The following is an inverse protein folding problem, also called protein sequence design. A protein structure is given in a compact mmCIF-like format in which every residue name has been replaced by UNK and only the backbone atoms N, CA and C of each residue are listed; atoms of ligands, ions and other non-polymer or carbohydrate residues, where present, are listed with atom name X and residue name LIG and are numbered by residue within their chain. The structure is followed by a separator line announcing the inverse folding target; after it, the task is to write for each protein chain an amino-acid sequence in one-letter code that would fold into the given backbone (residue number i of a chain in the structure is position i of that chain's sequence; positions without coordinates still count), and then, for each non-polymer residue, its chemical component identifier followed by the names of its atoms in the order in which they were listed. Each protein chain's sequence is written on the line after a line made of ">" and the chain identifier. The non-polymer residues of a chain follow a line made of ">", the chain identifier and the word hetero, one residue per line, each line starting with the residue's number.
data_IF_791204191617
#
_entry.id   IF_791204191617
#
_cell.length_a   1.000
_cell.length_b   1.000
_cell.length_c   1.000
_cell.angle_alpha   90.00
_cell.angle_beta   90.00
_cell.angle_gamma   90.00
#
_symmetry.space_group_name_H-M   'P 1'
#
loop_
_entity.id
_entity.type
_entity.pdbx_description
1 polymer ?
#
# COMPACT_ATOMS: atom_id res chain seq x y z
N UNK A 1 -14.87 -45.09 27.41
CA UNK A 1 -13.27 -44.85 27.08
C UNK A 1 -13.19 -46.45 26.33
N UNK A 2 -14.06 -47.61 25.54
CA UNK A 2 -13.68 -48.42 24.93
C UNK A 2 -13.78 -48.18 23.75
N UNK A 3 -14.96 -47.39 23.62
CA UNK A 3 -15.58 -46.83 21.97
C UNK A 3 -14.75 -46.10 21.28
N UNK A 4 -13.95 -44.91 21.79
CA UNK A 4 -13.06 -44.02 21.41
C UNK A 4 -11.79 -45.17 20.69
N UNK A 5 -11.25 -46.30 20.43
CA UNK A 5 -10.30 -46.66 20.27
C UNK A 5 -10.61 -47.47 18.77
N UNK A 6 -12.08 -48.04 19.16
CA UNK A 6 -12.53 -48.75 17.88
C UNK A 6 -12.60 -47.76 16.55
N UNK A 7 -13.42 -46.55 17.09
CA UNK A 7 -12.94 -45.00 15.68
C UNK A 7 -11.61 -45.34 15.68
N UNK A 8 -10.73 -44.96 16.37
CA UNK A 8 -9.56 -44.72 15.96
C UNK A 8 -8.80 -45.69 14.76
N UNK A 9 -9.16 -47.29 15.12
CA UNK A 9 -9.12 -48.44 14.10
C UNK A 9 -9.64 -48.14 12.92
N UNK A 10 -11.02 -47.94 12.98
CA UNK A 10 -11.72 -47.59 11.73
C UNK A 10 -11.16 -46.81 10.97
N UNK A 11 -10.55 -45.39 11.58
CA UNK A 11 -10.53 -44.23 10.73
C UNK A 11 -8.80 -44.48 10.13
N UNK A 12 -8.14 -44.99 11.03
CA UNK A 12 -6.70 -45.63 10.27
C UNK A 12 -6.95 -46.68 9.06
N UNK A 13 -8.08 -47.64 9.32
CA UNK A 13 -8.17 -48.52 7.91
C UNK A 13 -8.76 -47.56 6.82
N UNK A 14 -9.30 -46.91 6.93
CA UNK A 14 -10.30 -46.00 6.09
C UNK A 14 -9.54 -45.01 5.41
N UNK A 15 -8.29 -44.38 5.87
CA UNK A 15 -7.04 -43.76 6.05
C UNK A 15 -6.51 -44.47 4.80
N UNK A 16 -6.03 -45.78 5.25
CA UNK A 16 -5.12 -46.87 4.71
C UNK A 16 -6.02 -47.44 3.52
N UNK A 17 -7.07 -47.69 2.98
CA UNK A 17 -7.68 -47.81 2.00
C UNK A 17 -8.15 -47.11 0.76
N UNK A 18 -7.79 -45.87 1.52
CA UNK A 18 -7.80 -44.95 0.55
C UNK A 18 -6.79 -43.80 0.97
N UNK A 19 -5.65 -44.34 0.72
CA UNK A 19 -4.17 -43.49 1.08
C UNK A 19 -3.74 -42.99 -0.40
N UNK A 20 -4.00 -43.57 -1.56
CA UNK A 20 -4.10 -42.86 -3.02
C UNK A 20 -4.96 -41.72 -3.18
N UNK A 21 -5.86 -42.10 -2.81
CA UNK A 21 -7.01 -40.78 -2.95
C UNK A 21 -6.86 -39.82 -2.18
N UNK A 22 -6.91 -39.74 -1.13
CA UNK A 22 -5.97 -38.81 0.01
C UNK A 22 -4.59 -37.85 -0.64
N UNK A 23 -3.54 -38.57 -0.78
CA UNK A 23 -2.56 -38.41 -1.63
C UNK A 23 -2.24 -37.78 -2.95
N UNK A 24 -3.38 -38.09 -3.87
CA UNK A 24 -3.46 -37.55 -5.40
C UNK A 24 -4.53 -35.91 -4.73
N UNK A 25 -5.36 -36.03 -3.89
CA UNK A 25 -6.16 -34.75 -3.23
C UNK A 25 -4.93 -33.92 -2.61
N UNK A 26 -4.11 -34.20 -1.83
CA UNK A 26 -3.13 -33.29 -1.36
C UNK A 26 -2.05 -32.81 -2.39
N UNK A 27 -1.65 -33.71 -3.51
CA UNK A 27 -0.64 -33.21 -4.35
C UNK A 27 -1.41 -32.08 -5.47
N UNK A 28 -3.20 -32.44 -5.63
CA UNK A 28 -3.55 -31.38 -6.48
C UNK A 28 -3.83 -30.15 -5.51
N UNK A 29 -3.89 -30.15 -4.64
CA UNK A 29 -4.35 -28.62 -3.63
C UNK A 29 -2.75 -28.17 -3.66
N UNK A 30 -1.53 -28.32 -3.28
CA UNK A 30 -0.38 -27.98 -3.42
C UNK A 30 -0.04 -27.71 -4.61
N UNK A 31 -0.35 -28.33 -5.71
CA UNK A 31 -0.18 -27.65 -6.70
C UNK A 31 -1.07 -26.39 -7.52
N UNK A 32 -2.35 -26.67 -6.55
CA UNK A 32 -3.22 -25.70 -7.22
C UNK A 32 -2.34 -24.43 -6.31
N UNK A 33 -1.88 -24.41 -5.23
CA UNK A 33 -1.41 -23.51 -4.30
C UNK A 33 0.26 -22.99 -4.98
N UNK A 34 0.64 -24.19 -5.20
CA UNK A 34 1.68 -23.29 -6.30
C UNK A 34 1.39 -21.99 -7.55
N UNK A 35 0.15 -22.89 -8.19
CA UNK A 35 -0.03 -22.19 -9.41
C UNK A 35 -0.34 -20.74 -9.26
N UNK A 36 -1.47 -20.97 -7.53
CA UNK A 36 -1.78 -19.44 -7.87
C UNK A 36 -0.84 -18.66 -7.37
N UNK A 37 0.37 -18.70 -6.57
CA UNK A 37 1.48 -18.08 -6.37
C UNK A 37 2.26 -17.29 -7.26
N UNK A 38 1.94 -18.35 -8.59
CA UNK A 38 2.68 -17.60 -9.82
C UNK A 38 1.54 -16.62 -10.21
N UNK A 39 0.49 -16.51 -10.38
CA UNK A 39 -0.75 -16.10 -10.47
C UNK A 39 -0.79 -14.41 -9.95
N UNK A 40 -0.32 -14.62 -8.66
CA UNK A 40 -0.40 -13.29 -7.41
C UNK A 40 0.60 -12.63 -8.00
N UNK A 41 0.00 -11.31 -8.75
CA UNK A 41 0.97 -10.14 -8.80
C UNK A 41 1.64 -9.26 -7.63
N UNK A 42 2.92 -9.24 -7.82
CA UNK A 42 3.60 -8.82 -6.44
C UNK A 42 3.45 -7.60 -6.47
N UNK A 43 3.08 -7.20 -5.39
CA UNK A 43 2.48 -5.82 -4.76
C UNK A 43 3.83 -5.62 -4.13
N UNK A 44 4.27 -4.28 -4.33
CA UNK A 44 5.56 -3.63 -3.66
C UNK A 44 5.06 -2.19 -3.13
N UNK A 45 5.40 -2.15 -1.72
CA UNK A 45 4.68 -0.86 -1.12
C UNK A 45 5.98 -0.25 -0.31
N UNK A 46 5.75 1.13 -0.40
CA UNK A 46 7.34 1.78 0.22
C UNK A 46 6.40 3.11 1.05
N UNK A 47 7.41 2.74 2.19
CA UNK A 47 6.51 3.57 3.02
C UNK A 47 7.72 4.35 3.30
N UNK A 48 7.40 5.96 3.81
CA UNK A 48 8.49 6.90 4.83
C UNK A 48 7.40 7.94 5.50
N UNK A 49 8.21 8.25 6.71
CA UNK A 49 7.74 9.13 7.45
C UNK A 49 8.31 10.56 7.57
N UNK A 50 7.21 11.45 7.29
CA UNK A 50 7.98 12.36 7.13
C UNK A 50 7.22 13.46 8.40
N UNK A 51 8.09 14.08 9.14
CA UNK A 51 8.23 15.17 10.47
C UNK A 51 8.04 16.38 10.14
N UNK A 52 7.53 17.15 10.08
CA UNK A 52 6.91 18.47 9.90
C UNK A 52 7.17 19.52 11.03
N UNK A 53 7.75 20.45 11.73
CA UNK A 53 7.78 20.81 12.83
C UNK A 53 7.16 22.13 12.41
N UNK A 54 6.32 22.44 13.92
CA UNK A 54 5.72 24.08 13.77
C UNK A 54 6.72 25.38 13.14
N UNK A 55 7.96 25.38 13.82
CA UNK A 55 8.94 26.42 13.28
C UNK A 55 9.11 26.50 11.81
N UNK A 56 8.86 25.95 11.08
CA UNK A 56 8.61 25.65 9.72
C UNK A 56 7.41 26.68 8.95
N UNK A 57 6.51 27.16 9.91
CA UNK A 57 5.09 27.80 9.64
C UNK A 57 5.04 29.23 10.43
N UNK A 58 5.72 29.49 11.21
CA UNK A 58 6.55 30.89 12.17
C UNK A 58 6.94 31.79 10.64
N UNK A 59 6.14 32.43 9.72
CA UNK A 59 6.32 34.10 8.85
C UNK A 59 7.43 34.77 9.92
N UNK A 60 7.94 35.45 9.90
CA UNK A 60 8.60 36.40 10.90
C UNK A 60 7.76 37.80 10.66
N UNK A 61 7.75 37.84 8.98
CA UNK A 61 6.55 39.56 9.11
C UNK A 61 5.42 39.21 9.21
N UNK A 62 4.44 37.82 10.06
CA UNK A 62 3.29 37.95 9.60
C UNK A 62 3.10 38.19 11.45
N UNK A 63 4.04 37.55 12.27
CA UNK A 63 4.29 37.03 13.68
C UNK A 63 3.87 38.11 14.64
N UNK A 64 3.79 39.16 14.44
CA UNK A 64 3.52 40.38 15.15
C UNK A 64 1.74 40.63 14.92
N UNK A 65 0.94 40.60 13.96
CA UNK A 65 -0.48 40.99 13.70
C UNK A 65 -1.23 40.02 14.32
N UNK A 66 -1.22 38.60 14.57
CA UNK A 66 -2.04 37.64 14.79
C UNK A 66 -1.16 36.77 15.92
N UNK A 67 -1.85 36.71 16.67
CA UNK A 67 -1.46 36.01 18.18
C UNK A 67 -2.04 34.29 17.84
N UNK A 68 -0.63 33.72 18.46
CA UNK A 68 -0.53 32.12 18.34
C UNK A 68 -1.67 31.57 17.41
N UNK A 69 -1.43 30.79 16.03
CA UNK A 69 -2.06 30.45 16.20
C UNK A 69 -1.69 28.85 16.24
N UNK A 70 -2.21 28.33 17.20
CA UNK A 70 -2.53 27.10 17.96
C UNK A 70 -3.36 26.45 17.27
N UNK A 71 -3.77 26.38 16.51
CA UNK A 71 -4.68 26.20 15.46
C UNK A 71 -4.30 25.21 14.58
N UNK A 72 -4.15 23.82 15.63
CA UNK A 72 -3.71 22.59 14.87
C UNK A 72 -4.65 22.04 13.32
N UNK A 73 -6.18 22.50 13.56
CA UNK A 73 -6.15 22.20 12.33
C UNK A 73 -6.26 22.61 11.25
N UNK A 74 -5.62 24.38 10.89
CA UNK A 74 -5.02 24.88 10.18
C UNK A 74 -3.54 24.67 9.87
N UNK A 75 -2.79 24.42 10.75
CA UNK A 75 -1.41 23.57 10.28
C UNK A 75 -1.78 22.10 9.75
N UNK A 76 -2.66 21.30 10.54
CA UNK A 76 -2.55 20.12 9.58
C UNK A 76 -2.96 20.33 7.88
N UNK A 77 -4.15 21.63 7.68
CA UNK A 77 -4.13 21.52 6.44
C UNK A 77 -3.13 21.95 5.82
N UNK A 78 -2.31 23.04 6.29
CA UNK A 78 -1.18 23.56 5.68
C UNK A 78 0.06 22.18 5.30
N UNK A 79 0.48 21.89 6.23
CA UNK A 79 1.15 20.31 5.74
C UNK A 79 0.29 19.64 4.45
N UNK A 80 -0.58 19.04 4.60
CA UNK A 80 -1.60 18.49 3.47
C UNK A 80 -1.59 18.74 2.62
N UNK A 81 -1.61 20.48 1.79
CA UNK A 81 -1.42 21.19 1.10
C UNK A 81 -0.06 21.30 0.53
N UNK A 82 0.60 21.17 1.32
CA UNK A 82 2.34 21.03 0.62
C UNK A 82 2.69 19.82 0.59
N UNK A 83 2.20 18.44 1.34
CA UNK A 83 2.37 17.44 0.81
C UNK A 83 1.98 17.14 -0.41
N UNK A 84 0.19 17.76 -1.07
CA UNK A 84 -0.26 17.73 -2.03
C UNK A 84 0.38 18.33 -3.22
N UNK A 85 0.88 19.48 -2.68
CA UNK A 85 1.95 20.59 -3.76
C UNK A 85 3.26 19.65 -4.02
N UNK A 86 4.25 18.94 -2.96
CA UNK A 86 5.18 17.90 -3.44
C UNK A 86 4.86 17.23 -4.44
N UNK A 87 3.42 16.34 -4.17
CA UNK A 87 3.19 15.57 -5.49
C UNK A 87 2.91 16.23 -6.38
N UNK A 88 3.48 16.97 -7.17
CA UNK A 88 2.94 17.81 -8.06
C UNK A 88 2.92 16.91 -9.41
N UNK A 89 2.57 17.61 -10.76
CA UNK A 89 2.46 17.08 -12.04
C UNK A 89 3.68 16.68 -12.82
N UNK A 90 4.61 17.82 -12.20
CA UNK A 90 6.34 17.79 -12.71
C UNK A 90 6.73 16.31 -12.16
N UNK A 91 6.52 16.37 -10.44
CA UNK A 91 6.72 15.11 -10.06
C UNK A 91 6.63 13.74 -10.72
N UNK A 92 5.20 13.70 -10.61
CA UNK A 92 4.47 12.16 -11.15
C UNK A 92 5.34 12.11 -12.96
N UNK A 93 5.45 13.45 -13.67
CA UNK A 93 6.00 13.23 -14.58
C UNK A 93 7.59 12.48 -14.88
N UNK A 94 8.24 13.36 -13.60
CA UNK A 94 9.79 12.34 -13.50
C UNK A 94 9.84 11.13 -13.20
N UNK A 95 8.46 10.73 -11.96
CA UNK A 95 8.92 9.10 -11.84
C UNK A 95 8.27 8.71 -12.81
N UNK A 96 7.57 9.05 -13.95
CA UNK A 96 6.79 7.58 -14.92
C UNK A 96 7.83 7.72 -15.69
N UNK A 97 8.33 8.44 -16.31
CA UNK A 97 9.32 8.57 -17.29
C UNK A 97 10.86 7.74 -16.14
N UNK A 98 11.20 7.61 -15.35
CA UNK A 98 12.28 7.41 -14.26
C UNK A 98 11.75 5.37 -14.75
N UNK A 99 10.47 5.54 -13.83
CA UNK A 99 10.56 3.80 -13.83
C UNK A 99 9.47 3.51 -14.62
N UNK A 100 9.52 3.88 -16.18
CA UNK A 100 8.41 3.84 -17.29
C UNK A 100 7.36 3.28 -16.86
N UNK A 101 6.95 3.70 -15.82
CA UNK A 101 5.16 3.82 -15.47
C UNK A 101 4.71 5.14 -16.57
N UNK A 102 4.77 5.59 -17.01
CA UNK A 102 4.54 6.54 -18.65
C UNK A 102 4.62 6.08 -19.50
N UNK A 103 3.44 5.86 -20.71
CA UNK A 103 4.12 5.66 -22.70
C UNK A 103 5.07 6.96 -22.51
N UNK A 104 4.98 7.96 -21.63
CA UNK A 104 5.69 9.21 -22.57
C UNK A 104 4.43 10.19 -23.75
N UNK A 105 3.33 9.68 -23.75
CA UNK A 105 2.44 9.93 -25.35
C UNK A 105 2.03 11.51 -25.09
N UNK A 106 2.40 11.77 -26.46
CA UNK A 106 1.90 13.16 -26.86
C UNK A 106 0.77 13.35 -26.40
N UNK A 107 -0.79 12.67 -26.25
CA UNK A 107 -1.84 13.07 -26.34
C UNK A 107 -2.12 13.48 -24.73
N UNK A 108 -2.60 15.27 -24.52
CA UNK A 108 -2.74 15.58 -23.30
C UNK A 108 -3.40 14.74 -22.58
N UNK A 109 -4.93 14.32 -23.31
CA UNK A 109 -6.38 13.26 -22.19
C UNK A 109 -5.06 12.23 -21.83
N UNK A 110 -4.24 11.35 -22.29
CA UNK A 110 -3.65 10.12 -21.83
C UNK A 110 -2.91 10.32 -20.78
N UNK A 111 -1.57 11.49 -20.98
CA UNK A 111 -0.98 11.91 -19.86
C UNK A 111 -1.77 11.83 -18.99
N UNK A 112 -2.95 12.91 -18.84
CA UNK A 112 -3.48 13.67 -17.67
C UNK A 112 -3.90 11.85 -16.86
N UNK A 113 -4.77 11.02 -17.79
CA UNK A 113 -5.04 9.97 -17.20
C UNK A 113 -3.52 9.59 -16.46
N UNK A 114 -3.07 9.51 -17.51
CA UNK A 114 -1.77 8.49 -16.46
C UNK A 114 -0.83 8.80 -15.50
N UNK A 115 -0.83 10.36 -14.86
CA UNK A 115 -0.85 11.25 -13.95
C UNK A 115 -1.55 10.55 -12.78
N UNK A 116 -2.80 10.72 -12.97
CA UNK A 116 -4.10 10.64 -12.38
C UNK A 116 -3.63 9.00 -11.51
N UNK A 117 -3.75 8.31 -12.40
CA UNK A 117 -3.68 6.70 -11.79
C UNK A 117 -2.21 6.49 -11.11
N UNK A 118 -0.85 7.03 -11.61
CA UNK A 118 0.25 7.47 -10.76
C UNK A 118 0.08 7.68 -9.40
N UNK A 119 -0.77 9.30 -9.13
CA UNK A 119 -1.55 10.00 -7.96
C UNK A 119 -2.10 9.27 -7.20
N UNK A 120 -2.83 8.46 -7.48
CA UNK A 120 -3.60 7.36 -6.41
C UNK A 120 -3.14 6.45 -6.09
N UNK A 121 -1.79 5.74 -6.52
CA UNK A 121 -0.54 5.23 -5.93
C UNK A 121 -0.39 5.49 -4.54
N UNK A 122 -0.20 7.02 -4.21
CA UNK A 122 0.39 7.54 -3.27
C UNK A 122 -0.79 7.65 -2.17
N UNK A 123 -0.84 7.42 -1.04
CA UNK A 123 -1.51 7.59 -0.18
C UNK A 123 -0.73 8.16 1.03
N UNK A 124 -1.13 9.11 1.82
CA UNK A 124 -0.89 9.73 2.84
C UNK A 124 -1.73 10.02 4.13
N UNK A 125 -1.59 9.92 5.39
CA UNK A 125 -2.31 10.25 6.46
C UNK A 125 -1.35 10.66 7.67
N UNK A 126 -1.58 11.53 8.71
CA UNK A 126 -1.09 11.81 9.38
C UNK A 126 -1.03 10.77 10.93
N UNK A 127 0.04 10.48 11.34
CA UNK A 127 0.47 9.43 12.74
C UNK A 127 0.55 10.45 13.65
N UNK A 128 0.97 11.04 13.63
CA UNK A 128 0.62 12.64 14.52
C UNK A 128 0.72 14.04 14.60
N UNK A 129 0.43 14.64 14.73
CA UNK A 129 -0.09 16.26 15.01
C UNK A 129 1.26 16.98 14.71
N UNK A 130 2.45 16.21 14.04
CA UNK A 130 3.65 16.89 13.55
C UNK A 130 4.28 15.61 12.15
N UNK A 131 3.59 14.87 12.64
CA UNK A 131 4.22 13.34 11.67
C UNK A 131 3.25 12.81 10.80
N UNK A 132 3.33 12.53 9.29
CA UNK A 132 2.69 12.46 8.22
C UNK A 132 3.35 10.91 7.99
N UNK A 133 2.91 9.81 7.33
CA UNK A 133 3.19 8.94 6.82
C UNK A 133 2.98 8.67 5.01
N UNK A 134 3.54 8.35 4.45
CA UNK A 134 3.43 8.69 2.89
C UNK A 134 3.85 7.32 2.81
N UNK A 135 3.04 6.80 1.94
CA UNK A 135 3.23 5.16 0.58
C UNK A 135 2.79 5.38 -0.33
N UNK A 136 3.52 4.35 -1.42
CA UNK A 136 3.42 4.59 -2.19
C UNK A 136 3.39 2.92 -2.94
N UNK A 137 2.00 2.51 -3.50
CA UNK A 137 2.28 0.91 -3.75
C UNK A 137 2.26 1.34 -5.28
N UNK A 138 3.05 -0.31 -5.88
CA UNK A 138 2.71 -0.60 -7.05
C UNK A 138 3.36 -2.06 -7.06
N UNK A 139 2.07 -2.47 -7.97
CA UNK A 139 1.59 -3.83 -8.55
C UNK A 139 2.57 -4.22 -9.96
N UNK A 140 3.64 -4.81 -9.75
CA UNK A 140 3.89 -5.54 -11.26
C UNK A 140 3.52 -6.60 -11.70
#
# INVERSE_FOLDING_TARGET
>A
MNTDKVFFRDLLKTINTYKTRIALICVMSVAFCFQLTFWIEKQFTSTFEINVYSKYFQNPLISGVIPDVYNIPEMRFAIDSMVKEAISDEFIDILGRKYNMSSGTKDEREAARERQMIRDRFSYFSTGGQSYQISFSHSD
#
